data_IF_282898536395
#
_entry.id   IF_282898536395
#
_cell.length_a   1.000
_cell.length_b   1.000
_cell.length_c   1.000
_cell.angle_alpha   90.00
_cell.angle_beta   90.00
_cell.angle_gamma   90.00
#
_symmetry.space_group_name_H-M   'P 1'
#
loop_
_entity.id
_entity.type
_entity.pdbx_description
1 polymer ?
#
# COMPACT_ATOMS: atom_id res chain seq x y z
N UNK A 1 14.64 2.92 -32.25
CA UNK A 1 14.09 3.34 -30.62
C UNK A 1 15.48 3.04 -29.95
N UNK A 2 15.58 3.68 -28.75
CA UNK A 2 17.21 3.86 -28.25
C UNK A 2 17.19 2.94 -27.26
N UNK A 3 17.49 1.70 -26.82
CA UNK A 3 17.08 0.68 -25.90
C UNK A 3 17.85 1.33 -24.68
N UNK A 4 16.72 1.75 -24.00
CA UNK A 4 16.64 2.40 -22.49
C UNK A 4 17.64 1.85 -21.41
N UNK A 5 18.51 1.94 -20.65
CA UNK A 5 19.54 1.24 -19.82
C UNK A 5 18.33 0.65 -18.41
N UNK A 6 18.55 -0.49 -17.87
CA UNK A 6 17.41 -1.03 -17.32
C UNK A 6 18.25 0.21 -15.99
N UNK A 7 16.74 0.01 -14.71
CA UNK A 7 17.46 1.01 -13.99
C UNK A 7 17.91 0.69 -12.69
N UNK A 8 19.33 1.08 -11.90
CA UNK A 8 20.09 1.25 -11.27
C UNK A 8 19.74 -0.28 -10.02
N UNK A 9 20.06 -1.24 -10.22
CA UNK A 9 19.86 -2.17 -9.12
C UNK A 9 18.88 -3.28 -10.23
N UNK A 10 18.90 -3.43 -11.20
CA UNK A 10 18.54 -4.87 -11.92
C UNK A 10 18.98 -6.46 -11.92
N UNK A 11 18.61 -6.85 -11.58
CA UNK A 11 19.06 -7.84 -12.05
C UNK A 11 18.24 -8.72 -12.83
N UNK A 12 18.63 -9.35 -13.54
CA UNK A 12 18.22 -10.03 -14.75
C UNK A 12 17.08 -11.09 -14.01
N UNK A 13 15.84 -11.70 -14.75
CA UNK A 13 14.97 -12.66 -14.42
C UNK A 13 15.59 -14.11 -14.34
N UNK A 14 16.38 -15.27 -13.34
CA UNK A 14 16.64 -16.40 -13.95
C UNK A 14 15.92 -17.32 -14.68
N UNK A 15 14.51 -17.10 -14.68
CA UNK A 15 13.36 -18.05 -15.20
C UNK A 15 13.29 -17.57 -16.39
N UNK A 16 13.70 -16.24 -17.03
CA UNK A 16 13.01 -15.87 -18.37
C UNK A 16 14.26 -14.77 -18.72
N UNK A 17 14.99 -15.63 -19.73
CA UNK A 17 15.58 -14.16 -20.58
C UNK A 17 15.42 -13.20 -21.51
N UNK A 18 16.15 -12.56 -22.22
CA UNK A 18 15.58 -11.53 -23.00
C UNK A 18 14.98 -11.78 -24.23
N UNK A 19 15.93 -13.35 -24.56
CA UNK A 19 15.71 -14.19 -25.73
C UNK A 19 13.79 -14.58 -25.95
N UNK A 20 13.61 -14.78 -24.52
CA UNK A 20 11.98 -15.62 -24.40
C UNK A 20 11.52 -14.00 -24.55
N UNK A 21 11.93 -13.30 -23.99
CA UNK A 21 10.28 -11.87 -24.24
C UNK A 21 10.68 -11.62 -25.57
N UNK A 22 11.84 -11.63 -26.47
CA UNK A 22 11.58 -11.10 -27.73
C UNK A 22 10.97 -12.37 -28.37
N UNK A 23 10.91 -13.43 -28.33
CA UNK A 23 10.00 -14.49 -28.81
C UNK A 23 8.51 -13.92 -29.27
N UNK A 24 8.44 -13.44 -27.63
CA UNK A 24 7.23 -13.11 -27.66
C UNK A 24 6.00 -11.83 -28.22
N UNK A 25 7.13 -11.37 -28.61
CA UNK A 25 7.04 -9.54 -28.59
C UNK A 25 5.89 -9.48 -29.62
N UNK A 26 6.03 -10.14 -30.78
CA UNK A 26 4.74 -9.95 -31.98
C UNK A 26 3.42 -10.86 -31.61
N UNK A 27 3.16 -10.82 -30.43
CA UNK A 27 1.94 -11.69 -30.04
C UNK A 27 0.48 -9.99 -30.27
N UNK A 28 -0.28 -10.71 -30.55
CA UNK A 28 -1.50 -9.77 -31.78
C UNK A 28 -2.23 -8.72 -30.52
N UNK A 29 -2.40 -7.52 -30.17
CA UNK A 29 -2.93 -7.11 -29.85
C UNK A 29 -4.59 -8.02 -29.24
N UNK A 30 -4.89 -7.79 -28.12
CA UNK A 30 -6.46 -8.56 -27.59
C UNK A 30 -7.70 -7.78 -28.48
N UNK A 31 -8.51 -8.78 -29.27
CA UNK A 31 -9.48 -8.01 -29.71
C UNK A 31 -10.88 -6.99 -28.88
N UNK A 32 -11.63 -6.40 -29.53
CA UNK A 32 -12.52 -6.09 -28.63
C UNK A 32 -13.89 -7.20 -27.95
N UNK A 33 -13.69 -8.51 -28.69
CA UNK A 33 -14.03 -9.54 -28.82
C UNK A 33 -13.90 -10.32 -27.23
N UNK A 34 -12.37 -10.43 -27.40
CA UNK A 34 -11.46 -11.26 -26.49
C UNK A 34 -11.74 -10.63 -25.90
N UNK A 35 -11.63 -9.22 -25.30
CA UNK A 35 -11.72 -8.39 -23.90
C UNK A 35 -13.36 -8.59 -23.63
N UNK A 36 -13.56 -8.53 -24.20
CA UNK A 36 -15.47 -8.63 -24.14
C UNK A 36 -16.05 -10.09 -23.37
N UNK A 37 -15.07 -11.40 -23.85
CA UNK A 37 -15.17 -12.67 -23.02
C UNK A 37 -14.48 -12.88 -21.99
N UNK A 38 -13.73 -11.92 -21.75
CA UNK A 38 -13.18 -11.73 -20.07
C UNK A 38 -13.57 -12.46 -19.20
N UNK A 39 -13.53 -13.20 -18.19
CA UNK A 39 -13.90 -13.43 -17.09
C UNK A 39 -13.09 -12.68 -15.68
N UNK A 40 -13.86 -12.19 -14.95
CA UNK A 40 -13.81 -11.65 -13.37
C UNK A 40 -13.68 -12.46 -12.79
N UNK A 41 -12.20 -11.97 -11.76
CA UNK A 41 -12.11 -13.03 -10.66
C UNK A 41 -11.81 -14.14 -10.99
N UNK A 42 -12.26 -15.08 -9.58
CA UNK A 42 -11.91 -16.93 -10.37
C UNK A 42 -12.29 -17.64 -11.08
N UNK A 43 -13.31 -17.27 -11.69
CA UNK A 43 -14.17 -17.57 -12.62
C UNK A 43 -13.33 -18.26 -13.72
N UNK A 44 -13.38 -19.85 -13.72
CA UNK A 44 -12.46 -20.51 -14.64
C UNK A 44 -10.96 -20.92 -14.27
N UNK A 45 -11.04 -20.25 -13.69
CA UNK A 45 -9.65 -20.62 -12.86
C UNK A 45 -9.09 -22.05 -11.81
N UNK A 46 -7.95 -22.88 -11.98
CA UNK A 46 -7.87 -23.98 -11.29
C UNK A 46 -8.67 -23.82 -9.66
N UNK A 47 -9.13 -24.75 -8.89
CA UNK A 47 -9.53 -24.80 -7.66
C UNK A 47 -8.41 -23.88 -6.66
N UNK A 48 -7.10 -24.44 -6.77
CA UNK A 48 -6.25 -23.69 -6.19
C UNK A 48 -5.76 -22.15 -6.31
N UNK A 49 -6.05 -21.85 -7.17
CA UNK A 49 -5.68 -20.46 -7.39
C UNK A 49 -6.86 -19.64 -7.40
N UNK A 50 -8.02 -20.06 -7.51
CA UNK A 50 -9.13 -19.61 -7.12
C UNK A 50 -9.20 -19.17 -6.02
N UNK A 51 -8.67 -20.13 -4.77
CA UNK A 51 -8.48 -19.83 -3.08
C UNK A 51 -7.80 -18.94 -2.66
N UNK A 52 -6.38 -18.69 -3.41
CA UNK A 52 -5.76 -17.86 -3.42
C UNK A 52 -6.10 -16.50 -3.70
N UNK A 53 -7.39 -15.97 -4.66
CA UNK A 53 -7.71 -14.98 -5.09
C UNK A 53 -8.63 -14.42 -3.62
N UNK A 54 -9.03 -15.37 -2.61
CA UNK A 54 -9.78 -15.39 -1.43
C UNK A 54 -9.29 -14.71 -0.50
N UNK A 55 -8.05 -14.94 -0.31
CA UNK A 55 -7.10 -15.42 0.49
C UNK A 55 -6.27 -13.53 0.64
N UNK A 56 -6.17 -13.32 -0.62
CA UNK A 56 -5.53 -11.43 -1.06
C UNK A 56 -6.01 -10.49 -0.62
N UNK A 57 -6.70 -10.58 0.70
CA UNK A 57 -7.01 -9.68 1.10
C UNK A 57 -5.84 -8.67 1.80
N UNK A 58 -6.24 -7.45 1.32
CA UNK A 58 -4.54 -6.34 1.82
C UNK A 58 -3.72 -6.75 3.12
N UNK A 59 -3.16 -5.73 3.55
CA UNK A 59 -2.23 -5.81 4.71
C UNK A 59 -3.76 -6.21 6.25
N UNK A 60 -3.18 -6.97 6.37
CA UNK A 60 -3.93 -7.73 8.10
C UNK A 60 -5.02 -6.23 8.53
N UNK A 61 -6.00 -6.05 9.26
CA UNK A 61 -6.44 -5.12 9.37
C UNK A 61 -6.14 -4.98 10.82
N UNK A 62 -5.25 -3.99 11.10
CA UNK A 62 -4.70 -3.54 12.73
C UNK A 62 -6.25 -3.78 13.50
N UNK A 63 -5.56 -4.51 14.58
CA UNK A 63 -7.14 -4.46 15.28
C UNK A 63 -7.34 -3.13 15.97
N UNK A 64 -6.13 -2.12 16.41
CA UNK A 64 -6.38 -1.10 17.14
C UNK A 64 -5.84 -0.01 15.77
N UNK A 65 -6.42 0.28 15.36
CA UNK A 65 -6.28 1.54 13.98
C UNK A 65 -6.89 3.23 14.51
N UNK A 66 -5.04 4.03 14.52
CA UNK A 66 -5.68 5.07 14.49
C UNK A 66 -7.05 6.24 14.14
N UNK A 67 -8.40 6.40 14.75
CA UNK A 67 -9.31 6.72 14.22
C UNK A 67 -8.88 8.26 13.44
N UNK A 68 -9.31 8.21 12.06
CA UNK A 68 -8.99 10.16 11.79
C UNK A 68 -9.85 10.84 12.45
N UNK A 69 -9.76 11.88 12.87
CA UNK A 69 -10.46 12.94 13.18
C UNK A 69 -9.84 14.39 12.50
N UNK A 70 -10.43 15.35 12.74
CA UNK A 70 -10.44 16.44 12.38
C UNK A 70 -10.34 17.89 12.92
N UNK A 71 -9.16 17.55 13.65
CA UNK A 71 -8.71 18.37 15.44
C UNK A 71 -8.33 19.91 14.99
N UNK A 72 -8.82 21.04 15.54
CA UNK A 72 -7.97 22.24 15.20
C UNK A 72 -6.96 22.45 16.38
N UNK A 73 -5.58 22.29 16.19
CA UNK A 73 -5.17 22.44 16.32
C UNK A 73 -4.15 24.04 16.65
N UNK A 74 -3.59 25.01 17.54
CA UNK A 74 -3.15 26.32 17.62
C UNK A 74 -2.01 26.13 16.78
N UNK A 75 -1.53 27.26 15.94
CA UNK A 75 -0.17 27.07 15.21
C UNK A 75 0.83 27.29 15.72
N UNK A 76 1.26 27.75 17.22
CA UNK A 76 2.43 27.76 17.70
C UNK A 76 2.66 26.12 18.30
N UNK A 77 1.99 25.49 18.97
CA UNK A 77 1.96 24.13 19.27
C UNK A 77 2.22 23.56 18.02
N UNK A 78 1.29 23.18 17.00
CA UNK A 78 1.53 22.80 15.72
C UNK A 78 3.32 23.10 15.37
N UNK A 79 4.04 24.36 15.22
CA UNK A 79 5.07 24.88 14.82
C UNK A 79 6.40 23.55 15.78
N UNK A 80 5.53 23.80 17.39
CA UNK A 80 6.73 23.10 18.24
C UNK A 80 6.98 21.90 18.12
N UNK A 81 5.68 20.73 17.75
CA UNK A 81 6.27 19.47 17.23
C UNK A 81 6.95 19.32 16.07
N UNK A 82 6.83 20.35 14.86
CA UNK A 82 6.86 19.70 13.61
C UNK A 82 8.80 20.34 13.39
N UNK A 83 9.20 21.29 14.41
CA UNK A 83 10.28 21.91 14.48
C UNK A 83 11.51 21.02 14.73
N UNK A 84 10.99 19.55 15.59
CA UNK A 84 11.88 18.50 15.45
C UNK A 84 12.13 17.41 14.26
N UNK A 85 11.17 17.91 12.90
CA UNK A 85 11.63 17.50 11.99
C UNK A 85 10.52 15.56 12.16
N UNK A 86 11.18 14.80 11.15
CA UNK A 86 10.07 13.98 11.28
C UNK A 86 9.80 12.77 12.65
N UNK A 87 8.63 12.33 12.44
CA UNK A 87 7.71 11.49 13.51
C UNK A 87 7.53 12.56 14.55
N UNK A 88 6.85 13.65 14.27
CA UNK A 88 6.26 14.86 14.72
C UNK A 88 4.73 14.30 15.26
N UNK A 89 4.10 13.82 14.34
CA UNK A 89 2.65 13.48 14.53
C UNK A 89 2.99 12.27 15.37
N UNK A 90 3.87 11.22 15.65
CA UNK A 90 3.94 10.16 16.32
C UNK A 90 4.36 10.52 18.15
N UNK A 91 4.92 11.77 18.17
CA UNK A 91 5.22 12.34 19.56
C UNK A 91 4.30 13.10 20.10
N UNK A 92 3.32 13.85 18.90
CA UNK A 92 2.18 14.10 19.47
C UNK A 92 0.81 13.72 19.42
N UNK A 93 0.77 12.32 19.11
CA UNK A 93 -0.05 11.29 19.81
C UNK A 93 0.56 10.88 21.14
N UNK A 94 1.68 10.48 21.06
CA UNK A 94 2.48 10.28 22.61
C UNK A 94 1.81 11.28 23.85
N UNK A 95 1.73 12.56 23.37
CA UNK A 95 1.35 13.43 24.31
C UNK A 95 0.03 13.46 24.67
N UNK A 96 -1.05 13.02 23.83
CA UNK A 96 -2.34 13.42 23.89
C UNK A 96 -2.63 11.73 24.48
N UNK A 97 -1.95 10.76 24.52
CA UNK A 97 -2.06 9.43 25.48
C UNK A 97 -1.53 10.08 26.49
N UNK A 98 -0.71 10.34 27.32
CA UNK A 98 -0.37 10.62 28.21
C UNK A 98 -1.18 11.82 28.81
N UNK A 99 -1.56 12.61 28.31
CA UNK A 99 -2.83 13.51 28.87
C UNK A 99 -3.93 12.83 29.50
N UNK A 100 -4.49 11.52 28.36
CA UNK A 100 -5.72 10.93 28.59
C UNK A 100 -5.23 10.21 29.57
N UNK A 101 -4.36 9.61 30.07
CA UNK A 101 -3.69 9.06 31.55
C UNK A 101 -4.31 9.98 32.69
N UNK A 102 -3.85 11.20 32.63
CA UNK A 102 -4.22 12.61 33.87
C UNK A 102 -5.48 12.79 34.05
N UNK A 103 -6.26 12.93 32.93
CA UNK A 103 -7.67 13.02 33.03
C UNK A 103 -8.54 12.20 33.20
N UNK A 104 -8.24 10.76 33.30
CA UNK A 104 -8.81 9.90 33.84
C UNK A 104 -8.41 9.65 35.48
N UNK A 105 -7.33 9.68 35.85
CA UNK A 105 -6.99 10.21 37.11
C UNK A 105 -7.38 11.28 38.03
N UNK A 106 -7.72 12.12 37.17
CA UNK A 106 -8.66 13.44 37.39
C UNK A 106 -10.11 13.43 37.79
N UNK A 107 -10.37 11.95 37.16
CA UNK A 107 -12.28 11.97 36.84
C UNK A 107 -12.75 12.53 36.59
N UNK A 108 -11.69 13.67 35.43
CA UNK A 108 -12.76 13.94 34.31
C UNK A 108 -12.98 13.42 32.98
N UNK A 109 -12.78 11.64 32.90
CA UNK A 109 -12.62 10.84 31.49
C UNK A 109 -13.10 10.00 32.26
#
# INVERSE_FOLDING_TARGET
MTKREHAPGYVPNDAYSQADWDEVSDNPPLTGEELAAARLGPEGMPPAMAEAFKRAAGRPKAADKAVPVSLRVPPDVLAAFKADGPGWQTRMNEALAAAAVELRKAGVA
#
